data_IF_482381453850
#
_entry.id   IF_482381453850
#
_cell.length_a   1.000
_cell.length_b   1.000
_cell.length_c   1.000
_cell.angle_alpha   90.00
_cell.angle_beta   90.00
_cell.angle_gamma   90.00
#
_symmetry.space_group_name_H-M   'P 1'
#
loop_
_entity.id
_entity.type
_entity.pdbx_description
1 polymer ?
#
# COMPACT_ATOMS: atom_id res chain seq x y z
N UNK A 1 20.22 3.93 6.65
CA UNK A 1 19.91 3.33 8.33
C UNK A 1 19.93 4.62 9.09
N UNK A 2 19.07 5.05 9.62
CA UNK A 2 18.68 5.70 10.39
C UNK A 2 19.81 6.55 11.81
N UNK A 3 20.90 5.65 12.16
CA UNK A 3 21.91 6.10 12.89
C UNK A 3 22.79 7.33 11.88
N UNK A 4 22.77 6.67 10.53
CA UNK A 4 23.63 7.68 9.54
C UNK A 4 22.80 8.72 9.17
N UNK A 5 21.92 9.07 9.17
CA UNK A 5 20.33 9.75 8.88
C UNK A 5 20.56 10.82 9.85
N UNK A 6 21.07 10.43 11.11
CA UNK A 6 20.94 11.61 12.83
C UNK A 6 22.08 11.79 12.80
N UNK A 7 23.71 11.23 12.13
CA UNK A 7 24.69 11.94 11.60
C UNK A 7 24.70 13.05 10.77
N UNK A 8 23.71 12.76 9.68
CA UNK A 8 23.86 13.89 8.64
C UNK A 8 22.97 15.18 9.01
N UNK A 9 21.69 14.92 9.65
CA UNK A 9 20.46 15.85 10.43
C UNK A 9 21.39 16.69 11.48
N UNK A 10 22.29 16.31 12.31
CA UNK A 10 23.18 16.84 13.28
C UNK A 10 24.13 17.45 12.59
N UNK A 11 24.76 17.25 11.85
CA UNK A 11 25.88 17.96 10.83
C UNK A 11 24.97 19.57 10.01
N UNK A 12 23.95 18.82 9.30
CA UNK A 12 23.65 19.94 8.27
C UNK A 12 22.20 20.47 8.89
N UNK A 13 21.96 20.28 10.15
CA UNK A 13 20.78 21.44 10.55
C UNK A 13 19.32 21.64 9.51
N UNK A 14 19.03 20.34 8.82
CA UNK A 14 17.95 21.29 8.22
C UNK A 14 16.93 21.48 9.02
N UNK A 15 16.04 22.41 8.67
CA UNK A 15 14.56 22.75 9.24
C UNK A 15 13.29 22.12 9.31
N UNK A 16 13.26 21.21 7.40
CA UNK A 16 12.08 20.07 6.98
C UNK A 16 12.89 19.46 6.94
N UNK A 17 11.87 17.54 6.49
CA UNK A 17 12.48 16.69 5.78
C UNK A 17 11.06 16.46 5.12
N UNK A 18 11.59 16.32 3.32
CA UNK A 18 10.60 15.61 2.23
C UNK A 18 10.97 14.01 2.43
N UNK A 19 9.84 13.50 3.03
CA UNK A 19 10.28 11.88 2.60
C UNK A 19 9.77 11.28 1.28
N UNK A 20 9.05 12.20 0.96
CA UNK A 20 8.30 11.51 -0.66
C UNK A 20 8.67 11.37 -1.47
N UNK A 21 9.74 11.96 -1.73
CA UNK A 21 10.79 12.00 -2.63
C UNK A 21 12.00 11.09 -2.99
N UNK A 22 12.18 10.58 -1.46
CA UNK A 22 12.70 8.89 -1.09
C UNK A 22 12.08 8.11 -1.83
N UNK A 23 10.98 8.10 -2.19
CA UNK A 23 10.42 6.49 -2.38
C UNK A 23 10.21 5.52 -1.22
N UNK A 24 9.53 4.53 -0.90
CA UNK A 24 9.34 3.86 -0.17
C UNK A 24 10.55 4.11 1.24
N UNK A 25 11.58 4.02 0.52
CA UNK A 25 12.95 3.98 1.36
C UNK A 25 12.95 5.36 2.38
N UNK A 26 12.38 6.46 1.92
CA UNK A 26 12.12 7.56 2.38
C UNK A 26 11.40 7.71 3.03
N UNK A 27 10.15 6.66 3.07
CA UNK A 27 9.04 6.89 4.28
C UNK A 27 9.40 6.52 5.55
N UNK A 28 9.74 5.05 5.25
CA UNK A 28 9.97 3.98 6.09
C UNK A 28 11.17 4.75 7.11
N UNK A 29 11.84 5.05 6.59
CA UNK A 29 13.47 6.07 7.20
C UNK A 29 12.72 7.39 7.94
N UNK A 30 11.45 8.05 7.28
CA UNK A 30 11.01 8.74 8.12
C UNK A 30 10.63 8.25 9.11
N UNK A 31 9.38 7.66 9.30
CA UNK A 31 8.59 6.74 10.27
C UNK A 31 9.65 6.76 11.47
N UNK A 32 10.95 5.54 11.00
CA UNK A 32 12.09 5.05 12.05
C UNK A 32 12.60 6.36 12.98
N UNK A 33 12.78 7.39 11.73
CA UNK A 33 13.08 8.64 12.32
C UNK A 33 12.49 9.61 13.84
N UNK A 34 10.78 9.38 13.73
CA UNK A 34 10.09 9.78 14.37
C UNK A 34 9.89 9.30 15.95
N UNK A 35 9.65 8.01 14.96
CA UNK A 35 9.60 6.88 16.34
C UNK A 35 10.85 6.81 16.85
N UNK A 36 12.29 6.98 16.44
CA UNK A 36 13.54 6.87 17.51
C UNK A 36 13.25 8.39 18.09
N UNK A 37 12.85 9.15 18.38
CA UNK A 37 12.74 10.48 18.26
C UNK A 37 13.83 11.80 18.20
N UNK A 38 14.30 11.21 16.70
CA UNK A 38 15.55 11.78 15.91
C UNK A 38 15.11 13.30 15.59
N UNK A 39 13.85 13.20 15.19
CA UNK A 39 13.18 14.83 14.46
C UNK A 39 12.94 15.36 15.71
N UNK A 40 12.49 15.40 16.49
CA UNK A 40 12.38 16.20 17.65
C UNK A 40 13.45 16.48 18.36
N UNK A 41 14.45 15.88 18.52
CA UNK A 41 15.53 16.32 19.13
C UNK A 41 16.40 17.17 18.11
N UNK A 42 16.18 17.42 16.76
CA UNK A 42 16.84 17.99 16.07
C UNK A 42 16.22 19.15 15.79
N UNK A 43 14.93 19.36 16.20
CA UNK A 43 13.87 20.41 15.77
C UNK A 43 13.16 20.20 14.62
N UNK A 44 13.33 19.15 13.70
CA UNK A 44 12.98 18.87 11.67
C UNK A 44 11.16 18.52 11.94
N UNK A 45 11.12 19.75 11.11
CA UNK A 45 9.39 19.33 10.86
C UNK A 45 8.73 18.44 9.35
N UNK A 46 8.53 17.42 9.27
CA UNK A 46 7.91 16.50 8.44
C UNK A 46 7.23 17.53 7.55
N UNK A 47 7.39 17.75 6.07
CA UNK A 47 6.62 18.19 5.12
C UNK A 47 6.42 17.33 4.19
N UNK A 48 5.37 17.83 3.15
CA UNK A 48 4.99 17.23 2.29
C UNK A 48 3.78 15.76 2.55
N UNK A 49 4.32 15.03 3.50
CA UNK A 49 3.14 13.81 4.28
C UNK A 49 3.75 13.62 5.74
N UNK A 50 2.38 13.69 5.96
CA UNK A 50 2.75 13.57 7.85
C UNK A 50 2.82 11.80 8.46
N UNK A 51 3.73 11.79 9.54
CA UNK A 51 4.37 10.10 9.95
C UNK A 51 2.85 9.79 9.91
N UNK A 52 1.75 10.18 10.76
CA UNK A 52 0.40 9.62 10.82
C UNK A 52 0.09 8.79 9.78
N UNK A 53 -0.18 9.82 8.58
CA UNK A 53 -0.41 9.68 7.32
C UNK A 53 0.21 8.36 6.52
N UNK A 54 1.76 8.38 6.74
CA UNK A 54 2.63 7.37 6.00
C UNK A 54 1.91 6.22 7.00
N UNK A 55 2.24 6.09 8.46
CA UNK A 55 1.47 5.05 8.67
C UNK A 55 0.12 3.90 8.38
N UNK A 56 -0.92 4.80 8.03
CA UNK A 56 -2.38 4.93 7.97
C UNK A 56 -2.16 4.36 6.22
N UNK A 57 -1.14 4.70 5.56
CA UNK A 57 -1.33 4.20 3.82
C UNK A 57 -0.36 3.19 3.67
N UNK A 58 1.02 2.95 4.63
CA UNK A 58 1.71 1.53 4.46
C UNK A 58 1.17 0.25 5.21
N UNK A 59 0.17 0.71 6.21
CA UNK A 59 0.23 -0.44 7.05
C UNK A 59 -0.99 -1.03 6.45
N UNK A 60 -1.81 -2.06 6.31
CA UNK A 60 -2.48 -2.65 5.14
C UNK A 60 -3.75 -2.49 6.30
N UNK A 61 -3.72 -3.20 7.47
CA UNK A 61 -4.87 -3.28 8.80
C UNK A 61 -5.13 -1.99 8.88
N UNK A 62 -4.37 -0.67 9.23
CA UNK A 62 -4.51 0.54 9.44
C UNK A 62 -5.59 1.36 8.30
N UNK A 63 -4.74 1.03 7.27
CA UNK A 63 -5.37 1.79 5.91
C UNK A 63 -6.91 0.80 5.65
N UNK A 64 -6.74 -0.45 5.72
CA UNK A 64 -8.57 -1.05 6.11
C UNK A 64 -9.03 -0.43 7.08
N UNK A 65 -8.98 -0.24 8.27
CA UNK A 65 -10.13 0.61 9.07
C UNK A 65 -9.71 2.13 8.69
N UNK A 66 -9.18 2.62 7.86
CA UNK A 66 -9.31 3.82 7.58
C UNK A 66 -10.83 3.78 6.61
N UNK A 67 -10.31 3.02 5.62
CA UNK A 67 -11.67 2.84 4.55
C UNK A 67 -12.84 2.70 5.16
N UNK A 68 -12.59 1.73 5.94
CA UNK A 68 -14.16 1.29 7.02
C UNK A 68 -14.23 2.68 7.49
N UNK A 69 -13.69 3.05 7.90
CA UNK A 69 -14.18 4.38 8.72
C UNK A 69 -14.93 5.41 7.74
N UNK A 70 -14.18 5.93 6.99
CA UNK A 70 -15.10 6.41 5.74
C UNK A 70 -15.97 5.72 4.84
N UNK A 71 -16.14 4.53 5.16
CA UNK A 71 -17.30 3.62 4.28
C UNK A 71 -17.32 3.95 2.99
N UNK A 72 -15.96 3.18 2.70
CA UNK A 72 -15.37 3.14 1.59
C UNK A 72 -15.15 1.70 1.63
N UNK A 73 -15.59 1.07 0.34
CA UNK A 73 -15.25 -0.39 -0.08
C UNK A 73 -13.97 -0.37 -0.42
N UNK A 74 -13.32 -1.78 -0.13
CA UNK A 74 -12.13 -2.66 -0.11
C UNK A 74 -12.08 -3.54 -1.04
N UNK A 75 -11.76 -4.44 -1.72
CA UNK A 75 -11.29 -6.02 -1.29
C UNK A 75 -11.52 -6.61 -0.17
N UNK A 76 -12.58 -7.34 -0.38
CA UNK A 76 -12.62 -8.30 0.84
C UNK A 76 -11.45 -9.12 1.03
N UNK A 77 -11.07 -9.02 1.92
CA UNK A 77 -9.80 -10.07 2.29
C UNK A 77 -9.70 -10.20 4.11
N UNK A 78 -9.16 -11.87 4.22
CA UNK A 78 -8.93 -12.11 5.44
C UNK A 78 -8.05 -12.74 6.02
N UNK A 79 -7.09 -12.50 7.19
CA UNK A 79 -5.59 -12.70 7.75
C UNK A 79 -6.13 -14.43 7.42
N UNK A 80 -5.15 -15.24 6.95
CA UNK A 80 -5.01 -16.64 7.54
C UNK A 80 -3.43 -16.84 8.07
N UNK A 81 -3.37 -17.62 8.87
CA UNK A 81 -2.36 -18.24 9.81
C UNK A 81 -2.02 -19.70 9.37
N UNK A 82 -2.79 -20.52 8.47
CA UNK A 82 -2.44 -21.86 8.27
C UNK A 82 -3.27 -21.70 7.00
N UNK A 83 -2.93 -23.51 6.41
CA UNK A 83 -3.43 -23.17 5.45
C UNK A 83 -5.07 -23.68 5.12
N UNK A 84 -5.77 -24.52 6.39
CA UNK A 84 -7.04 -24.41 6.55
C UNK A 84 -7.64 -23.29 6.78
N UNK A 85 -7.32 -22.36 7.06
CA UNK A 85 -7.69 -21.05 7.13
C UNK A 85 -7.86 -20.71 6.72
N UNK A 86 -6.81 -20.79 5.02
CA UNK A 86 -7.20 -20.19 3.82
C UNK A 86 -8.11 -20.48 3.37
N UNK A 87 -7.92 -21.80 3.05
CA UNK A 87 -8.94 -22.69 2.48
C UNK A 87 -10.77 -22.03 3.22
N UNK A 88 -11.05 -22.23 4.32
CA UNK A 88 -12.15 -21.31 4.69
C UNK A 88 -12.62 -19.99 4.19
N UNK A 89 -11.26 -19.36 4.22
CA UNK A 89 -11.50 -17.76 3.39
C UNK A 89 -11.95 -17.60 2.35
N UNK A 90 -11.22 -18.45 1.41
CA UNK A 90 -10.56 -18.71 -0.28
C UNK A 90 -12.72 -19.43 -0.18
N UNK A 91 -13.12 -20.30 0.03
CA UNK A 91 -14.52 -21.17 0.13
C UNK A 91 -15.62 -19.81 0.43
N UNK A 92 -15.75 -18.83 1.11
CA UNK A 92 -16.31 -18.08 1.44
C UNK A 92 -16.33 -16.45 0.30
N UNK A 93 -14.81 -15.86 -0.57
CA UNK A 93 -14.82 -15.27 -1.01
C UNK A 93 -15.14 -15.69 -2.31
N UNK A 94 -14.95 -16.86 -2.63
CA UNK A 94 -14.98 -17.79 -4.60
C UNK A 94 -13.54 -17.06 -4.84
N UNK A 95 -13.29 -18.26 -5.77
CA UNK A 95 -11.87 -18.34 -6.61
C UNK A 95 -12.47 -16.89 -7.83
N UNK A 96 -11.50 -16.85 -8.61
CA UNK A 96 -9.83 -16.43 -8.29
C UNK A 96 -9.62 -15.50 -6.46
N UNK A 97 -9.00 -15.96 -6.27
CA UNK A 97 -8.08 -15.47 -4.95
C UNK A 97 -6.75 -15.01 -4.81
N UNK A 98 -6.49 -13.83 -4.52
CA UNK A 98 -4.81 -13.65 -3.85
C UNK A 98 -4.59 -13.96 -3.26
N UNK A 99 -3.29 -14.34 -2.83
CA UNK A 99 -2.15 -14.47 -1.73
C UNK A 99 -1.01 -13.52 -1.22
N UNK A 100 -1.04 -12.88 -0.41
CA UNK A 100 -0.13 -12.19 -0.18
C UNK A 100 0.74 -11.98 1.12
N UNK A 101 1.81 -13.04 0.99
CA UNK A 101 2.48 -13.36 2.33
C UNK A 101 2.92 -11.76 2.68
N UNK A 102 2.60 -11.52 4.52
CA UNK A 102 2.77 -10.59 4.89
C UNK A 102 4.16 -10.85 5.34
N UNK A 103 5.03 -9.40 5.28
CA UNK A 103 6.29 -8.98 5.43
C UNK A 103 7.26 -9.52 4.41
N UNK A 104 6.80 -9.44 3.44
CA UNK A 104 7.65 -9.94 1.64
C UNK A 104 8.13 -9.28 0.93
N UNK A 105 9.15 -9.19 0.42
CA UNK A 105 9.73 -8.41 -0.91
C UNK A 105 9.37 -8.91 -1.96
N UNK A 106 8.86 -7.93 -3.14
CA UNK A 106 8.58 -8.20 -4.05
C UNK A 106 7.93 -9.04 -4.69
N UNK A 107 6.13 -9.43 -3.67
CA UNK A 107 5.60 -10.70 -4.21
C UNK A 107 6.16 -11.71 -3.95
N UNK A 108 7.57 -12.23 -3.40
CA UNK A 108 7.67 -13.22 -2.90
C UNK A 108 6.50 -14.43 -1.95
N UNK A 109 6.45 -15.60 -2.86
CA UNK A 109 5.37 -16.55 -1.72
C UNK A 109 3.85 -16.13 -1.93
N UNK A 110 3.59 -15.21 -2.80
CA UNK A 110 2.11 -14.87 -3.11
C UNK A 110 1.85 -15.27 -4.33
N UNK A 111 0.41 -15.15 -4.87
CA UNK A 111 0.17 -14.91 -6.42
C UNK A 111 -1.66 -14.88 -6.23
N UNK A 112 -1.96 -15.42 -7.66
CA UNK A 112 -3.40 -15.37 -7.94
C UNK A 112 -3.28 -17.18 -7.91
N UNK A 113 -4.50 -17.17 -7.21
CA UNK A 113 -4.61 -19.05 -7.26
C UNK A 113 -6.30 -19.46 -7.45
N UNK A 114 -6.49 -19.80 -8.56
CA UNK A 114 -7.87 -20.31 -9.43
C UNK A 114 -8.64 -21.61 -8.81
N UNK A 115 -8.44 -22.44 -7.41
CA UNK A 115 -8.37 -23.82 -7.02
C UNK A 115 -7.51 -23.84 -5.98
N UNK A 116 -8.13 -24.87 -4.93
CA UNK A 116 -7.81 -25.64 -3.90
C UNK A 116 -6.27 -26.03 -3.79
N UNK A 117 -6.33 -26.78 -5.09
CA UNK A 117 -4.40 -27.50 -5.08
C UNK A 117 -3.70 -26.20 -5.10
N UNK A 118 -4.06 -25.43 -5.92
CA UNK A 118 -2.74 -23.98 -6.18
C UNK A 118 -2.70 -23.68 -4.90
N UNK A 119 -4.21 -23.57 -4.00
CA UNK A 119 -4.13 -22.87 -3.06
C UNK A 119 -3.36 -23.31 -1.58
N UNK A 120 -3.67 -24.66 -1.62
CA UNK A 120 -2.56 -25.04 -1.07
C UNK A 120 -1.13 -24.85 -0.97
N UNK A 121 -0.73 -25.09 -2.39
CA UNK A 121 0.29 -25.29 -2.58
C UNK A 121 1.30 -23.38 -2.38
N UNK A 122 0.74 -22.33 -2.92
CA UNK A 122 0.88 -20.94 -2.95
C UNK A 122 0.99 -20.59 -1.13
N UNK A 123 0.22 -21.03 -0.65
CA UNK A 123 -0.25 -20.49 0.98
C UNK A 123 0.68 -21.27 1.40
N UNK A 124 1.04 -22.75 1.30
CA UNK A 124 2.29 -23.00 2.24
C UNK A 124 3.70 -22.47 2.29
N UNK A 125 3.49 -21.80 0.77
CA UNK A 125 5.13 -21.60 0.14
C UNK A 125 5.11 -19.66 1.20
N UNK A 126 3.79 -19.35 0.81
CA UNK A 126 3.37 -17.46 1.49
C UNK A 126 4.05 -17.85 3.09
N UNK A 127 3.27 -18.77 3.67
CA UNK A 127 3.29 -18.79 5.24
C UNK A 127 4.90 -19.31 5.41
N UNK A 128 5.84 -20.26 5.12
CA UNK A 128 7.09 -20.04 4.97
C UNK A 128 7.79 -19.22 5.11
N UNK A 129 7.92 -18.07 3.71
CA UNK A 129 8.04 -17.20 3.39
C UNK A 129 7.81 -15.74 4.43
N UNK A 130 6.97 -16.16 4.96
CA UNK A 130 6.52 -14.33 6.13
C UNK A 130 7.14 -15.03 7.16
N UNK A 131 7.76 -13.58 7.70
CA UNK A 131 8.70 -13.45 9.12
C UNK A 131 7.34 -13.64 10.31
N UNK A 132 6.49 -13.67 9.77
CA UNK A 132 5.39 -13.84 11.04
C UNK A 132 4.27 -14.75 10.77
N UNK A 133 4.47 -15.66 9.84
CA UNK A 133 4.16 -17.06 10.17
C UNK A 133 2.06 -16.75 9.32
N UNK A 134 2.12 -15.48 8.66
CA UNK A 134 1.00 -15.17 7.87
C UNK A 134 0.77 -14.57 6.99
N UNK A 135 -0.24 -15.12 6.07
CA UNK A 135 -1.06 -14.48 4.95
C UNK A 135 -2.19 -13.59 4.42
N UNK A 136 -2.40 -13.14 3.86
CA UNK A 136 -3.82 -12.28 3.40
C UNK A 136 -4.24 -13.03 2.17
N UNK A 137 -5.68 -13.18 2.43
CA UNK A 137 -6.22 -14.27 1.47
C UNK A 137 -7.19 -12.83 0.68
N UNK A 138 -7.36 -12.38 -0.40
CA UNK A 138 -8.26 -11.36 -0.87
C UNK A 138 -8.65 -11.90 -1.92
N UNK A 139 -10.15 -11.18 -2.27
CA UNK A 139 -10.88 -11.65 -3.52
C UNK A 139 -10.17 -10.96 -4.70
N UNK A 140 -10.32 -11.42 -5.81
CA UNK A 140 -9.75 -10.98 -6.89
C UNK A 140 -10.34 -10.33 -7.31
N UNK A 141 -10.14 -8.86 -8.11
CA UNK A 141 -10.57 -7.97 -8.65
C UNK A 141 -9.66 -7.79 -10.13
N UNK A 142 -9.54 -8.57 -10.12
CA UNK A 142 -8.81 -8.96 -11.54
C UNK A 142 -9.94 -8.56 -12.77
N UNK A 143 -9.70 -8.02 -14.03
CA UNK A 143 -10.44 -7.58 -15.06
C UNK A 143 -11.31 -6.23 -14.85
N UNK A 144 -11.13 -5.91 -13.33
CA UNK A 144 -11.68 -4.20 -13.21
C UNK A 144 -10.87 -3.35 -13.97
N UNK A 145 -11.46 -2.00 -13.92
CA UNK A 145 -10.52 -0.84 -14.69
C UNK A 145 -9.92 -0.30 -12.99
N UNK A 146 -9.10 0.33 -14.02
CA UNK A 146 -7.79 0.69 -12.63
C UNK A 146 -8.09 2.02 -13.12
N UNK A 147 -8.66 2.72 -12.39
CA UNK A 147 -8.41 4.33 -12.24
C UNK A 147 -7.41 4.88 -10.84
N UNK A 148 -6.77 6.25 -11.40
CA UNK A 148 -6.02 6.92 -10.53
C UNK A 148 -6.27 8.56 -10.21
N UNK A 149 -6.43 8.73 -9.36
CA UNK A 149 -6.89 10.14 -8.90
C UNK A 149 -5.36 11.35 -8.08
N UNK A 150 -4.45 11.76 -8.46
CA UNK A 150 -4.17 12.70 -8.20
C UNK A 150 -4.32 13.93 -7.66
N UNK A 151 -4.19 13.95 -5.76
CA UNK A 151 -4.52 15.34 -5.12
C UNK A 151 -3.17 15.72 -4.17
N UNK A 152 -3.34 17.07 -3.99
CA UNK A 152 -2.69 17.70 -3.61
C UNK A 152 -3.36 18.47 -2.56
N UNK A 153 -3.53 18.44 -1.16
CA UNK A 153 -2.98 18.94 -0.11
C UNK A 153 -2.43 20.12 0.61
N UNK A 154 -2.57 21.38 0.99
CA UNK A 154 -2.21 22.10 1.56
C UNK A 154 -2.12 21.65 3.86
N UNK A 155 -1.09 22.45 4.31
CA UNK A 155 -1.69 22.64 5.51
C UNK A 155 -2.97 23.48 6.52
N UNK A 156 -3.61 23.94 5.32
CA UNK A 156 -4.73 24.78 5.62
C UNK A 156 -6.24 24.27 5.61
N UNK A 157 -6.17 23.02 5.00
CA UNK A 157 -7.10 22.19 4.24
C UNK A 157 -7.65 22.35 2.90
N UNK A 158 -6.77 22.99 2.29
CA UNK A 158 -7.16 23.40 0.82
C UNK A 158 -6.66 22.17 0.04
N UNK A 159 -7.42 22.21 -1.42
CA UNK A 159 -7.33 20.61 -1.83
C UNK A 159 -7.46 20.60 -3.08
N UNK A 160 -6.90 20.49 -4.09
CA UNK A 160 -6.55 20.36 -5.24
C UNK A 160 -6.78 19.24 -6.03
N UNK A 161 -7.70 18.61 -7.07
CA UNK A 161 -7.50 17.74 -8.09
C UNK A 161 -6.58 17.83 -9.46
N UNK A 162 -5.35 17.41 -8.82
CA UNK A 162 -4.26 17.83 -10.48
C UNK A 162 -4.78 16.99 -11.72
N UNK A 163 -4.90 15.92 -11.50
CA UNK A 163 -5.38 15.27 -12.64
C UNK A 163 -6.04 13.63 -12.50
N UNK A 164 -7.16 13.56 -13.14
CA UNK A 164 -7.45 11.76 -13.11
C UNK A 164 -6.93 11.09 -14.59
N UNK A 165 -6.26 10.24 -14.43
CA UNK A 165 -5.65 8.75 -14.79
C UNK A 165 -6.63 7.77 -14.90
N UNK A 166 -6.35 7.54 -16.39
CA UNK A 166 -7.00 5.84 -16.91
C UNK A 166 -5.74 5.18 -17.30
N UNK A 167 -5.89 4.05 -16.40
CA UNK A 167 -4.72 2.86 -16.96
C UNK A 167 -5.75 1.83 -17.83
N UNK A 168 -4.56 2.34 -19.19
CA UNK A 168 -5.50 1.56 -20.79
C UNK A 168 -4.83 0.06 -20.23
N UNK A 169 -3.92 -0.42 -19.22
CA UNK A 169 -3.48 -1.88 -19.31
C UNK A 169 -4.54 -2.58 -18.40
N UNK A 170 -4.61 -4.02 -18.33
CA UNK A 170 -5.65 -4.36 -17.21
C UNK A 170 -4.80 -4.31 -16.08
N UNK A 171 -6.22 -4.58 -14.87
CA UNK A 171 -5.51 -4.55 -13.43
C UNK A 171 -4.59 -5.65 -13.36
N UNK A 172 -3.35 -5.41 -12.53
CA UNK A 172 -2.36 -6.26 -12.17
C UNK A 172 -0.98 -5.99 -12.99
N UNK A 173 -0.96 -4.99 -14.16
CA UNK A 173 -0.17 -4.69 -14.64
C UNK A 173 0.66 -3.81 -13.82
N UNK A 174 2.15 -3.86 -13.34
CA UNK A 174 2.56 -3.16 -12.14
C UNK A 174 2.17 -1.90 -12.74
N UNK A 175 2.49 -0.55 -11.50
CA UNK A 175 2.47 0.62 -11.75
C UNK A 175 3.55 0.95 -12.26
N UNK A 176 4.24 1.69 -13.51
CA UNK A 176 5.09 2.20 -14.29
C UNK A 176 5.48 1.38 -15.08
N UNK A 177 4.85 0.27 -15.14
CA UNK A 177 5.20 -0.48 -16.33
C UNK A 177 3.60 -0.62 -17.50
N UNK A 178 2.36 -0.01 -16.30
CA UNK A 178 1.48 0.20 -17.21
C UNK A 178 1.48 1.49 -18.00
N UNK A 179 0.28 1.09 -19.06
CA UNK A 179 0.20 2.79 -19.98
C UNK A 179 -1.11 3.21 -19.52
N UNK A 180 -1.07 4.23 -19.18
CA UNK A 180 -2.21 5.36 -18.48
C UNK A 180 -2.27 6.74 -19.39
N UNK A 181 -3.43 7.12 -19.42
CA UNK A 181 -3.88 8.40 -19.88
C UNK A 181 -4.40 9.59 -18.78
N UNK A 182 -3.78 10.75 -19.21
CA UNK A 182 -4.51 12.11 -18.25
C UNK A 182 -4.74 13.09 -19.49
N UNK A 183 -5.67 13.21 -19.29
CA UNK A 183 -6.65 12.97 -18.78
C UNK A 183 -7.51 11.37 -19.35
N UNK A 184 -8.62 11.66 -18.64
CA UNK A 184 -9.17 9.89 -19.03
C UNK A 184 -9.71 10.33 -19.56
N UNK A 185 -9.84 9.11 -20.92
CA UNK A 185 -10.35 8.99 -22.56
C UNK A 185 -11.53 8.73 -22.30
N UNK A 186 -11.49 7.31 -21.68
CA UNK A 186 -12.85 6.61 -22.07
C UNK A 186 -13.98 6.29 -20.59
N UNK A 187 -13.36 7.06 -19.63
CA UNK A 187 -14.06 7.12 -18.66
C UNK A 187 -15.24 8.53 -18.48
N UNK A 188 -16.46 8.21 -18.19
CA UNK A 188 -17.45 9.05 -18.38
C UNK A 188 -17.10 10.24 -17.45
N UNK A 189 -18.29 11.13 -17.77
CA UNK A 189 -17.94 12.52 -16.12
C UNK A 189 -18.54 12.22 -15.46
N UNK A 190 -19.64 11.21 -15.19
CA UNK A 190 -20.55 10.65 -14.15
C UNK A 190 -19.55 9.98 -13.12
N UNK A 191 -18.73 9.14 -13.66
CA UNK A 191 -17.69 8.00 -12.52
C UNK A 191 -16.36 9.45 -12.17
N UNK A 192 -15.99 10.64 -13.02
CA UNK A 192 -15.19 11.15 -12.22
C UNK A 192 -15.57 12.09 -11.42
N UNK A 193 -16.54 12.20 -11.16
CA UNK A 193 -17.44 12.84 -10.04
C UNK A 193 -17.59 12.55 -8.40
#
# INVERSE_FOLDING_TARGET
NINRLEQIIAKERPDALLPNLGGQSGLNLCSELSKAGILDKYNVEVIGVQVDAIERGEDRIEFKKTMDSLGIEMARSEVAYSVDEALAIADKLGYPVVLRPAYTMGGTGGGLVYNVDELKTVCTRGLQASLVGQVLVEESILGWEELELEVVRDAEGNMITVCFIENIDPLGVHTGDSFCSAPMLTISEEVQK
#
